data_IF_500854266875
#
_entry.id   IF_500854266875
#
_cell.length_a   1.000
_cell.length_b   1.000
_cell.length_c   1.000
_cell.angle_alpha   90.00
_cell.angle_beta   90.00
_cell.angle_gamma   90.00
#
_symmetry.space_group_name_H-M   'P 1'
#
loop_
_entity.id
_entity.type
_entity.pdbx_description
1 polymer ?
#
# COMPACT_ATOMS: atom_id res chain seq x y z
N UNK A 1 -0.06 20.08 13.48
CA UNK A 1 1.09 19.14 14.28
C UNK A 1 2.27 19.06 13.14
N UNK A 2 3.45 18.90 14.17
CA UNK A 2 4.31 18.73 12.83
C UNK A 2 4.49 17.23 12.31
N UNK A 3 5.07 17.28 10.90
CA UNK A 3 4.93 15.97 10.44
C UNK A 3 6.21 14.99 11.07
N UNK A 4 5.90 14.27 11.37
CA UNK A 4 6.51 12.61 11.64
C UNK A 4 7.40 12.06 10.43
N UNK A 5 8.83 12.62 10.58
CA UNK A 5 9.61 11.91 9.49
C UNK A 5 10.26 10.84 10.32
N UNK A 6 10.89 10.88 11.20
CA UNK A 6 11.54 9.55 12.01
C UNK A 6 10.88 9.49 13.68
N UNK A 7 10.26 8.06 13.93
CA UNK A 7 10.07 7.85 15.08
C UNK A 7 11.34 7.44 16.10
N UNK A 8 11.63 8.00 16.96
CA UNK A 8 11.93 7.79 18.38
C UNK A 8 11.53 7.26 19.38
N UNK A 9 11.42 5.97 19.54
CA UNK A 9 10.48 5.32 21.21
C UNK A 9 11.86 4.82 22.03
N UNK A 10 12.18 5.85 23.15
CA UNK A 10 12.40 5.20 24.24
C UNK A 10 12.15 4.01 24.69
N UNK A 11 10.69 3.93 24.86
CA UNK A 11 10.00 2.82 25.60
C UNK A 11 10.58 1.52 25.03
N UNK A 12 10.76 1.63 23.86
CA UNK A 12 11.12 0.05 22.97
C UNK A 12 11.86 -0.04 22.09
N UNK A 13 12.61 -1.60 22.08
CA UNK A 13 13.66 -1.74 21.49
C UNK A 13 13.12 -1.40 19.67
N UNK A 14 13.88 -0.50 19.08
CA UNK A 14 14.04 -0.28 17.61
C UNK A 14 14.11 -1.38 16.80
N UNK A 15 14.04 -2.10 15.90
CA UNK A 15 14.40 -3.19 14.90
C UNK A 15 14.27 -2.71 13.42
N UNK A 16 13.76 -1.93 12.81
CA UNK A 16 14.23 -1.66 11.61
C UNK A 16 13.61 -0.12 10.64
N UNK A 17 13.69 0.71 10.21
CA UNK A 17 13.25 1.75 9.64
C UNK A 17 12.90 1.72 7.82
N UNK A 18 11.70 1.23 7.77
CA UNK A 18 11.29 0.82 6.29
C UNK A 18 11.45 2.34 4.95
N UNK A 19 10.99 2.19 4.34
CA UNK A 19 10.98 3.57 3.19
C UNK A 19 9.92 4.75 4.16
N UNK A 20 8.71 4.07 5.07
CA UNK A 20 7.70 4.58 5.18
C UNK A 20 7.74 4.50 6.57
N UNK A 21 7.65 3.05 7.30
CA UNK A 21 7.56 2.91 8.69
C UNK A 21 8.55 2.86 9.79
N UNK A 22 8.55 2.49 10.82
CA UNK A 22 9.10 2.58 11.61
C UNK A 22 8.86 1.37 12.65
N UNK A 23 9.60 0.19 12.68
CA UNK A 23 9.07 -1.12 13.27
C UNK A 23 10.01 -1.22 15.09
N UNK A 24 9.21 -1.42 15.79
CA UNK A 24 9.50 -1.51 17.31
C UNK A 24 9.36 -2.97 17.70
N UNK A 25 9.80 -4.11 18.59
CA UNK A 25 9.52 -4.86 19.24
C UNK A 25 9.03 -4.53 20.67
N UNK A 26 7.61 -5.31 20.61
CA UNK A 26 7.00 -5.12 21.74
C UNK A 26 7.26 -6.00 22.96
N UNK A 27 7.46 -7.21 22.81
CA UNK A 27 7.30 -8.41 22.63
C UNK A 27 7.64 -9.71 22.00
N UNK A 28 8.06 -10.81 22.28
CA UNK A 28 8.01 -12.37 21.92
C UNK A 28 7.02 -12.15 20.67
N UNK A 29 5.74 -11.87 20.63
CA UNK A 29 4.63 -12.41 19.71
C UNK A 29 4.47 -10.96 19.26
N UNK A 30 4.57 -9.81 19.54
CA UNK A 30 3.99 -8.56 19.11
C UNK A 30 4.95 -7.64 18.41
N UNK A 31 4.88 -6.85 17.44
CA UNK A 31 5.52 -5.84 17.32
C UNK A 31 4.87 -4.10 17.09
N UNK A 32 5.63 -3.17 17.35
CA UNK A 32 4.81 -1.72 17.22
C UNK A 32 5.47 -1.52 15.53
N UNK A 33 4.37 -1.24 15.05
CA UNK A 33 4.28 -0.72 13.67
C UNK A 33 4.13 1.07 13.27
N UNK A 34 4.89 1.96 13.55
CA UNK A 34 4.95 3.20 13.57
C UNK A 34 4.45 4.20 11.76
N UNK A 35 3.38 4.33 11.87
CA UNK A 35 3.30 5.13 10.51
C UNK A 35 4.14 6.33 10.60
N UNK A 36 4.60 6.89 9.42
CA UNK A 36 5.78 7.98 9.16
C UNK A 36 5.01 8.73 8.50
N UNK A 37 5.02 10.24 8.31
CA UNK A 37 4.60 11.03 7.09
C UNK A 37 5.61 11.43 6.32
N UNK A 38 6.77 10.13 6.16
CA UNK A 38 8.05 9.82 4.76
C UNK A 38 6.88 9.75 3.80
N UNK A 39 7.70 10.06 2.64
CA UNK A 39 6.78 9.66 1.76
C UNK A 39 8.42 8.88 0.97
N UNK A 40 7.90 7.84 -0.10
CA UNK A 40 8.88 7.24 -1.10
C UNK A 40 8.12 7.01 -2.67
N UNK A 41 8.67 8.01 -3.39
CA UNK A 41 8.34 8.26 -4.94
C UNK A 41 9.71 7.24 -5.78
N UNK A 42 9.47 6.49 -7.10
CA UNK A 42 10.41 5.94 -7.48
C UNK A 42 11.57 5.17 -6.97
N UNK A 43 10.91 4.27 -5.95
CA UNK A 43 11.65 3.76 -5.10
C UNK A 43 12.68 4.80 -3.57
N UNK A 44 12.58 5.67 -3.82
CA UNK A 44 13.38 7.15 -3.58
C UNK A 44 12.84 7.45 -2.15
N UNK A 45 13.04 7.54 -1.14
CA UNK A 45 12.36 8.29 -0.27
C UNK A 45 13.10 9.90 -0.17
N UNK A 46 11.44 10.08 0.11
CA UNK A 46 12.00 12.19 -0.29
C UNK A 46 12.08 12.52 1.37
N UNK A 47 13.04 13.37 0.81
CA UNK A 47 13.39 14.31 2.44
C UNK A 47 11.85 15.44 3.08
N UNK A 48 11.17 15.54 2.37
CA UNK A 48 9.93 16.38 2.41
C UNK A 48 8.44 15.45 2.91
N UNK A 49 8.39 15.34 4.17
CA UNK A 49 7.17 14.30 4.77
C UNK A 49 5.91 15.02 4.41
N UNK A 50 4.75 14.28 3.97
CA UNK A 50 3.43 14.65 3.93
C UNK A 50 2.84 14.79 5.22
N UNK A 51 2.48 15.77 5.59
CA UNK A 51 1.98 16.09 7.08
C UNK A 51 0.53 15.23 7.55
N UNK A 52 0.48 14.81 8.15
CA UNK A 52 -0.96 13.75 8.59
C UNK A 52 -0.69 12.80 7.85
N UNK A 53 0.30 12.54 6.64
CA UNK A 53 0.15 10.93 5.99
C UNK A 53 -0.28 9.69 6.84
N UNK A 54 0.52 9.55 7.60
CA UNK A 54 0.76 8.34 8.63
C UNK A 54 -0.93 8.18 9.26
N UNK A 55 -1.11 8.97 9.60
CA UNK A 55 -2.49 8.95 10.46
C UNK A 55 -3.95 8.54 9.18
N UNK A 56 -3.58 9.34 8.35
CA UNK A 56 -4.58 8.77 7.26
C UNK A 56 -4.48 7.67 6.82
N UNK A 57 -2.43 7.13 6.25
CA UNK A 57 -2.59 5.83 6.15
C UNK A 57 -2.92 4.29 7.02
N UNK A 58 -3.16 4.91 8.82
CA UNK A 58 -3.29 3.79 9.80
C UNK A 58 -4.75 4.36 9.48
N UNK A 59 -5.80 4.99 9.83
CA UNK A 59 -6.76 5.03 9.68
C UNK A 59 -7.61 4.37 8.46
N UNK A 60 -7.27 4.25 7.23
CA UNK A 60 -7.51 4.02 6.03
C UNK A 60 -7.40 2.34 6.59
N UNK A 61 -6.04 1.93 6.62
CA UNK A 61 -5.99 0.72 6.94
C UNK A 61 -6.97 -0.11 8.05
N UNK A 62 -7.06 0.13 8.89
CA UNK A 62 -7.99 -0.15 10.19
C UNK A 62 -9.32 0.01 9.61
N UNK A 63 -9.98 0.62 8.84
CA UNK A 63 -11.06 0.55 8.43
C UNK A 63 -10.95 -0.61 7.38
N UNK A 64 -10.45 -0.85 6.42
CA UNK A 64 -10.18 -1.95 6.08
C UNK A 64 -10.20 -3.15 6.32
N UNK A 65 -9.08 -3.50 7.51
CA UNK A 65 -9.11 -4.81 8.38
C UNK A 65 -10.22 -4.78 9.04
N UNK A 66 -10.92 -3.89 9.49
CA UNK A 66 -12.28 -4.41 9.96
C UNK A 66 -13.33 -4.45 9.26
N UNK A 67 -13.24 -3.84 8.19
CA UNK A 67 -14.89 -4.53 6.60
C UNK A 67 -14.10 -5.80 5.92
N UNK A 68 -12.98 -5.92 6.10
CA UNK A 68 -12.43 -7.24 5.11
C UNK A 68 -12.22 -8.58 6.17
N UNK A 69 -12.34 -8.15 7.31
CA UNK A 69 -12.20 -8.90 8.05
C UNK A 69 -12.61 -10.65 8.02
N UNK A 70 -13.96 -10.65 7.86
CA UNK A 70 -14.32 -12.05 6.97
C UNK A 70 -14.16 -12.85 5.64
N UNK A 71 -12.98 -12.22 5.06
CA UNK A 71 -12.17 -12.80 3.80
C UNK A 71 -11.23 -13.49 4.62
N UNK A 72 -10.47 -12.77 5.30
CA UNK A 72 -9.00 -13.35 5.92
C UNK A 72 -8.84 -13.04 7.17
N UNK A 73 -8.13 -13.54 8.32
CA UNK A 73 -7.49 -12.79 9.24
C UNK A 73 -6.43 -11.91 8.82
N UNK A 74 -6.12 -10.85 9.70
CA UNK A 74 -5.07 -9.61 9.37
C UNK A 74 -4.13 -9.85 10.31
N UNK A 75 -3.45 -9.14 10.76
CA UNK A 75 -2.31 -9.25 11.88
C UNK A 75 -2.74 -7.99 13.17
N UNK A 76 -3.44 -7.40 12.90
CA UNK A 76 -3.78 -6.76 14.40
C UNK A 76 -3.86 -7.44 15.51
N UNK A 77 -3.07 -7.16 16.80
CA UNK A 77 -3.24 -7.76 17.87
C UNK A 77 -4.15 -7.35 18.89
N UNK A 78 -5.35 -5.91 18.27
CA UNK A 78 -6.09 -5.84 19.32
C UNK A 78 -5.77 -4.95 20.15
N UNK A 79 -4.34 -4.98 20.62
CA UNK A 79 -3.47 -4.19 21.78
C UNK A 79 -3.44 -2.37 20.86
N UNK A 80 -3.68 -1.79 22.41
CA UNK A 80 -3.66 -0.44 21.85
C UNK A 80 -2.30 0.24 21.97
N UNK A 81 -1.77 0.94 20.70
CA UNK A 81 -0.39 1.11 20.41
C UNK A 81 0.27 2.16 21.88
N UNK A 82 -0.69 3.13 22.35
CA UNK A 82 -0.18 3.80 23.01
C UNK A 82 0.05 3.01 25.04
N UNK A 83 -0.72 1.75 25.07
CA UNK A 83 -0.89 1.02 26.13
C UNK A 83 0.73 0.33 26.20
N UNK A 84 1.57 0.33 25.40
CA UNK A 84 2.92 -0.12 25.18
C UNK A 84 4.03 0.40 24.94
N UNK A 85 3.80 1.73 25.04
CA UNK A 85 4.86 2.77 25.81
C UNK A 85 4.61 3.47 26.52
N UNK A 86 6.02 3.61 27.48
CA UNK A 86 5.81 3.78 28.80
C UNK A 86 5.76 5.40 29.02
N UNK A 87 6.32 6.57 28.32
CA UNK A 87 6.44 8.01 28.00
C UNK A 87 5.73 8.56 27.24
N UNK A 88 5.03 9.85 27.68
CA UNK A 88 4.41 11.17 26.83
C UNK A 88 4.69 11.33 25.71
N UNK A 89 6.34 11.35 25.69
CA UNK A 89 6.88 11.86 24.62
C UNK A 89 6.44 10.54 23.13
N UNK A 90 6.83 9.59 23.93
CA UNK A 90 6.29 8.11 22.92
C UNK A 90 4.79 8.52 22.46
N UNK A 91 3.87 8.62 23.39
CA UNK A 91 2.49 8.27 23.49
C UNK A 91 2.38 9.49 22.38
N UNK A 92 2.77 10.42 22.26
CA UNK A 92 2.63 11.44 21.29
C UNK A 92 3.20 11.84 19.69
N UNK A 93 3.98 10.02 19.89
CA UNK A 93 4.23 9.32 18.39
C UNK A 93 3.96 8.40 17.92
N UNK A 94 2.99 7.65 18.92
CA UNK A 94 2.60 7.08 18.36
C UNK A 94 0.99 6.62 17.93
N UNK A 95 0.21 7.71 18.85
CA UNK A 95 -1.26 8.38 18.73
C UNK A 95 -1.75 8.06 17.22
N UNK A 96 -2.89 7.30 16.81
CA UNK A 96 -3.22 7.37 15.93
C UNK A 96 -2.90 7.41 14.81
N UNK A 97 -1.20 6.90 14.57
CA UNK A 97 -0.40 6.32 13.64
C UNK A 97 0.39 5.19 13.70
N UNK A 98 -0.16 4.59 14.27
CA UNK A 98 0.48 3.12 14.91
C UNK A 98 -0.51 1.70 14.95
N UNK A 99 0.26 0.61 14.52
CA UNK A 99 -0.61 -0.86 15.25
C UNK A 99 0.84 -1.45 16.18
N UNK A 100 -0.43 -1.96 17.12
CA UNK A 100 0.19 -3.51 17.61
C UNK A 100 0.07 -4.62 16.97
N UNK A 101 0.64 -5.54 16.43
CA UNK A 101 0.66 -6.38 15.57
C UNK A 101 1.11 -7.50 15.87
N UNK A 102 0.81 -8.90 15.31
CA UNK A 102 1.39 -10.15 15.65
C UNK A 102 2.65 -10.18 15.13
N UNK A 103 3.85 -10.87 15.94
CA UNK A 103 4.78 -10.83 14.88
C UNK A 103 4.22 -12.41 13.74
N UNK A 104 4.53 -12.54 12.08
CA UNK A 104 4.47 -13.37 11.38
C UNK A 104 5.03 -13.14 10.01
N UNK A 105 5.48 -14.50 9.97
CA UNK A 105 6.57 -14.65 9.00
C UNK A 105 6.10 -14.06 7.31
N UNK A 106 6.81 -12.89 7.03
CA UNK A 106 6.25 -12.31 5.62
C UNK A 106 6.30 -13.31 4.35
N UNK A 107 5.71 -13.05 3.53
CA UNK A 107 5.59 -13.80 2.23
C UNK A 107 6.65 -13.63 1.27
N UNK A 108 7.43 -13.98 0.47
CA UNK A 108 8.45 -13.38 -0.21
C UNK A 108 7.71 -12.84 -1.60
N UNK A 109 6.43 -12.10 -1.62
CA UNK A 109 5.74 -11.65 -2.55
C UNK A 109 5.11 -10.79 -2.61
N UNK A 110 4.39 -9.53 -3.81
CA UNK A 110 3.66 -8.64 -3.34
C UNK A 110 2.87 -9.52 -4.13
N UNK A 111 1.60 -9.12 -3.50
CA UNK A 111 0.24 -9.27 -3.62
C UNK A 111 -0.71 -8.32 -4.72
N UNK A 112 -0.23 -8.25 -5.89
CA UNK A 112 -1.00 -7.17 -6.68
C UNK A 112 -2.30 -8.05 -7.51
N UNK A 113 -3.26 -7.24 -7.48
CA UNK A 113 -3.96 -7.19 -7.86
C UNK A 113 -4.74 -6.11 -9.07
N UNK A 114 -5.15 -5.72 -10.03
CA UNK A 114 -5.68 -5.27 -11.13
C UNK A 114 -7.30 -5.31 -11.69
N UNK A 115 -7.73 -4.15 -11.71
CA UNK A 115 -9.02 -4.75 -12.04
C UNK A 115 -8.85 -3.48 -13.13
N UNK A 116 -8.37 -2.73 -13.61
CA UNK A 116 -7.78 -2.05 -14.96
C UNK A 116 -6.50 -1.74 -14.83
N UNK A 117 -6.49 -1.63 -16.25
CA UNK A 117 -4.97 -1.47 -17.11
C UNK A 117 -4.39 -0.02 -16.61
N UNK A 118 -3.22 -0.31 -15.69
CA UNK A 118 -2.49 0.68 -15.82
C UNK A 118 -1.28 0.79 -15.26
N UNK A 119 -0.52 1.50 -15.03
CA UNK A 119 0.84 1.73 -14.35
C UNK A 119 1.87 0.44 -15.01
N UNK A 120 2.78 -0.17 -14.24
CA UNK A 120 3.45 -1.42 -14.82
C UNK A 120 2.43 -2.66 -15.52
N UNK A 121 1.42 -2.84 -15.32
CA UNK A 121 0.80 -3.24 -16.17
C UNK A 121 0.20 -2.83 -17.10
N UNK A 122 0.22 -1.75 -17.49
CA UNK A 122 -0.47 -0.89 -18.91
C UNK A 122 1.32 -0.81 -19.56
N UNK A 123 2.36 -0.70 -19.12
CA UNK A 123 3.66 -0.90 -19.87
C UNK A 123 4.00 -2.19 -20.28
N UNK A 124 3.63 -2.83 -19.17
CA UNK A 124 3.81 -4.78 -19.81
C UNK A 124 2.83 -5.18 -21.18
N UNK A 125 1.63 -4.55 -20.90
CA UNK A 125 0.74 -5.14 -22.11
C UNK A 125 0.70 -4.19 -23.47
N UNK A 126 1.25 -3.32 -23.08
CA UNK A 126 1.93 -2.70 -24.29
C UNK A 126 2.96 -2.97 -25.26
N UNK A 127 3.81 -3.46 -24.81
CA UNK A 127 4.96 -4.47 -24.82
C UNK A 127 4.80 -5.70 -25.47
N UNK A 128 3.70 -6.43 -25.13
CA UNK A 128 3.86 -8.15 -24.64
C UNK A 128 2.70 -8.25 -25.26
N UNK A 129 1.55 -7.72 -24.88
CA UNK A 129 -0.15 -7.97 -25.07
C UNK A 129 -0.47 -8.41 -23.73
N UNK A 130 0.50 -8.90 -23.06
CA UNK A 130 -0.22 -9.88 -21.73
C UNK A 130 0.37 -8.90 -20.25
N UNK A 131 0.02 -9.02 -18.90
CA UNK A 131 0.39 -8.87 -17.99
C UNK A 131 0.99 -10.10 -16.75
N UNK A 132 1.98 -10.01 -16.12
CA UNK A 132 2.61 -11.36 -15.70
C UNK A 132 2.19 -12.96 -16.26
N UNK A 133 2.41 -12.56 -17.29
CA UNK A 133 2.44 -14.03 -18.70
C UNK A 133 0.48 -13.96 -18.80
N UNK A 134 -0.28 -13.19 -18.51
CA UNK A 134 -1.53 -13.21 -18.84
C UNK A 134 -2.09 -12.56 -20.23
N UNK A 135 -2.31 -13.21 -21.47
CA UNK A 135 -2.68 -12.94 -22.72
C UNK A 135 -4.08 -11.75 -22.47
N UNK A 136 -4.06 -10.61 -22.64
CA UNK A 136 -5.28 -9.75 -23.00
C UNK A 136 -5.77 -9.42 -23.71
N UNK A 137 -6.81 -9.42 -24.38
CA UNK A 137 -7.61 -8.60 -25.92
C UNK A 137 -6.38 -7.57 -26.61
N UNK A 138 -6.49 -8.27 -27.59
CA UNK A 138 -5.47 -6.69 -28.70
C UNK A 138 -6.63 -5.32 -28.31
N UNK A 139 -6.62 -4.00 -28.57
CA UNK A 139 -6.08 -2.82 -28.45
C UNK A 139 -6.95 -2.30 -27.45
N UNK A 140 -6.70 -2.87 -26.11
CA UNK A 140 -7.04 -2.49 -24.76
C UNK A 140 -6.16 -1.03 -24.82
N UNK A 141 -7.00 -0.31 -23.69
CA UNK A 141 -6.50 1.35 -23.89
C UNK A 141 -6.28 1.24 -21.99
N UNK A 142 -5.25 2.68 -21.97
CA UNK A 142 -4.81 2.90 -21.01
C UNK A 142 -6.22 3.31 -20.10
N UNK A 143 -6.26 2.92 -18.52
CA UNK A 143 -6.96 2.61 -17.72
C UNK A 143 -8.48 2.28 -17.82
N UNK A 144 -8.29 1.33 -18.59
CA UNK A 144 -9.56 0.31 -19.31
C UNK A 144 -9.95 -0.67 -18.24
N UNK A 145 -11.05 -0.64 -17.73
CA UNK A 145 -11.51 -1.43 -17.27
C UNK A 145 -11.08 -3.03 -17.82
N UNK A 146 -10.80 -3.82 -16.67
CA UNK A 146 -10.24 -5.31 -17.30
C UNK A 146 -11.91 -5.96 -17.15
N UNK A 147 -12.36 -7.00 -18.11
CA UNK A 147 -13.14 -8.20 -17.39
C UNK A 147 -13.81 -8.49 -16.88
N UNK A 148 -12.17 -8.82 -15.78
CA UNK A 148 -12.06 -9.26 -15.01
C UNK A 148 -11.09 -9.48 -13.84
N UNK A 149 -10.77 -9.08 -12.50
CA UNK A 149 -9.88 -8.71 -11.82
C UNK A 149 -8.91 -9.51 -12.23
N UNK A 150 -7.50 -9.07 -12.22
CA UNK A 150 -6.10 -9.94 -12.62
C UNK A 150 -5.61 -9.72 -11.52
N UNK A 151 -4.71 -11.03 -10.71
CA UNK A 151 -3.65 -11.50 -10.13
C UNK A 151 -1.97 -11.38 -10.65
N UNK A 152 -1.66 -10.27 -10.49
CA UNK A 152 -0.42 -9.90 -11.30
C UNK A 152 1.10 -9.80 -9.87
N UNK A 153 1.30 -10.63 -9.74
CA UNK A 153 2.23 -10.56 -7.93
C UNK A 153 3.24 -10.00 -9.04
N UNK A 154 4.50 -9.64 -7.47
CA UNK A 154 5.48 -9.30 -8.11
C UNK A 154 6.73 -10.01 -6.80
N UNK A 155 7.81 -9.86 -7.41
CA UNK A 155 8.97 -9.91 -6.41
C UNK A 155 8.93 -9.28 -5.71
N UNK A 156 9.59 -9.22 -4.17
CA UNK A 156 9.67 -8.49 -2.93
C UNK A 156 11.09 -8.24 -2.64
N UNK A 157 11.60 -7.39 -3.61
CA UNK A 157 12.90 -6.78 -4.11
C UNK A 157 13.81 -6.82 -2.82
N UNK A 158 15.08 -6.53 -2.46
CA UNK A 158 15.69 -6.35 -1.42
C UNK A 158 15.98 -5.08 -1.28
N UNK A 159 16.43 -4.16 -0.53
CA UNK A 159 16.48 -2.71 -0.34
C UNK A 159 17.53 -2.20 -1.27
N UNK A 160 16.58 -1.35 -2.12
CA UNK A 160 17.45 -0.55 -3.20
C UNK A 160 17.34 -1.53 -4.54
N UNK A 161 16.67 -2.91 -5.10
CA UNK A 161 16.22 -3.44 -6.35
C UNK A 161 14.48 -2.88 -6.16
N UNK A 162 14.48 -3.18 -7.03
CA UNK A 162 13.36 -2.84 -8.35
C UNK A 162 12.42 -4.32 -7.95
N UNK A 163 10.64 -4.10 -7.32
CA UNK A 163 9.95 -4.95 -7.46
C UNK A 163 10.12 -5.41 -9.19
N UNK A 164 9.82 -6.51 -9.58
CA UNK A 164 9.67 -7.38 -10.53
C UNK A 164 8.08 -8.11 -11.25
N UNK A 165 7.42 -7.93 -12.05
CA UNK A 165 5.94 -8.69 -12.04
C UNK A 165 6.69 -10.28 -12.48
N UNK A 166 6.17 -10.75 -11.95
CA UNK A 166 6.34 -12.65 -11.86
C UNK A 166 4.69 -12.82 -12.49
N UNK A 167 5.41 -14.36 -12.84
CA UNK A 167 3.95 -14.71 -13.63
C UNK A 167 3.53 -15.83 -12.36
N UNK A 168 1.96 -16.15 -12.49
CA UNK A 168 2.02 -17.14 -11.05
C UNK A 168 2.24 -18.13 -11.29
N UNK A 169 3.25 -18.83 -12.06
CA UNK A 169 3.96 -20.09 -12.00
C UNK A 169 5.34 -20.09 -10.87
N UNK A 170 5.44 -18.72 -11.42
CA UNK A 170 7.07 -18.38 -10.42
C UNK A 170 6.99 -17.93 -9.20
N UNK A 171 4.91 -17.71 -8.83
CA UNK A 171 4.55 -17.11 -7.41
C UNK A 171 4.44 -19.16 -6.68
N UNK A 172 3.99 -19.23 -7.43
CA UNK A 172 3.89 -21.13 -7.11
C UNK A 172 5.54 -21.73 -6.72
N UNK A 173 6.18 -21.64 -7.65
CA UNK A 173 7.80 -22.00 -7.24
C UNK A 173 8.29 -21.11 -5.81
N UNK A 174 7.53 -20.00 -5.89
CA UNK A 174 8.23 -19.15 -4.28
C UNK A 174 7.37 -19.71 -3.01
N UNK A 175 6.16 -20.16 -3.03
CA UNK A 175 5.21 -20.30 -2.18
C UNK A 175 5.21 -21.62 -1.85
N UNK A 176 5.14 -22.45 -3.03
CA UNK A 176 4.51 -23.58 -3.42
C UNK A 176 2.61 -23.81 -3.59
N UNK A 177 2.27 -24.52 -4.03
CA UNK A 177 1.52 -24.25 -5.08
C UNK A 177 -0.30 -23.73 -4.46
N UNK A 178 0.06 -24.53 -3.17
CA UNK A 178 -1.07 -24.45 -2.33
C UNK A 178 -1.29 -23.13 -1.12
N UNK A 179 -0.32 -22.91 -1.37
CA UNK A 179 -0.40 -21.57 -0.76
C UNK A 179 -0.28 -20.44 -1.83
N UNK A 180 0.46 -20.37 -3.15
CA UNK A 180 0.13 -19.61 -4.25
C UNK A 180 -1.58 -19.52 -4.73
N UNK A 181 -2.11 -20.34 -4.87
CA UNK A 181 -3.41 -20.71 -4.54
C UNK A 181 -4.50 -20.00 -3.75
N UNK A 182 -3.77 -20.08 -2.24
CA UNK A 182 -4.62 -19.52 -1.13
C UNK A 182 -4.40 -17.84 -1.19
N UNK A 183 -3.07 -17.52 -1.48
CA UNK A 183 -2.93 -15.81 -1.64
C UNK A 183 -3.60 -15.53 -2.81
N UNK A 184 -3.72 -16.03 -3.80
CA UNK A 184 -4.64 -15.77 -5.16
C UNK A 184 -5.21 -15.18 -5.07
N UNK A 185 -6.75 -16.24 -4.14
CA UNK A 185 -7.91 -15.98 -4.17
C UNK A 185 -8.32 -15.06 -2.63
N UNK A 186 -7.51 -15.11 -2.02
CA UNK A 186 -7.72 -13.56 -0.86
C UNK A 186 -7.63 -12.74 -1.64
N UNK A 187 -6.52 -12.68 -2.26
CA UNK A 187 -5.94 -11.24 -2.99
C UNK A 187 -8.02 -10.75 -3.89
N UNK A 188 -7.87 -11.69 -4.92
CA UNK A 188 -8.72 -11.17 -5.46
C UNK A 188 -10.70 -10.91 -5.06
N UNK A 189 -10.67 -11.78 -3.59
CA UNK A 189 -11.69 -11.82 -2.91
C UNK A 189 -11.69 -10.20 -2.25
N UNK A 190 -10.67 -10.47 -1.63
CA UNK A 190 -11.00 -8.71 -0.95
C UNK A 190 -10.08 -7.95 -2.01
N UNK A 191 -10.07 -7.53 -2.73
CA UNK A 191 -10.28 -6.35 -4.00
C UNK A 191 -11.82 -6.59 -4.38
N UNK A 192 -12.17 -7.47 -4.94
CA UNK A 192 -13.54 -7.33 -5.21
C UNK A 192 -14.56 -6.62 -4.18
N UNK A 193 -14.53 -7.19 -2.89
CA UNK A 193 -15.54 -6.72 -2.40
C UNK A 193 -15.24 -5.07 -1.48
N UNK A 194 -13.66 -4.71 -1.65
CA UNK A 194 -13.39 -3.80 -1.50
C UNK A 194 -13.59 -2.51 -2.43
N UNK A 195 -13.36 -3.17 -3.52
CA UNK A 195 -13.63 -1.94 -4.96
C UNK A 195 -15.12 -1.85 -5.08
N UNK A 196 -16.16 -2.76 -4.79
CA UNK A 196 -17.69 -3.01 -4.93
C UNK A 196 -18.38 -1.57 -3.89
N UNK A 197 -17.49 -1.89 -2.58
CA UNK A 197 -17.93 -0.68 -1.55
C UNK A 197 -17.10 0.75 -2.14
N UNK A 198 -16.03 0.78 -2.26
CA UNK A 198 -15.56 2.26 -2.85
C UNK A 198 -16.35 2.14 -4.00
N UNK A 199 -16.56 1.89 -4.92
CA UNK A 199 -17.28 2.60 -5.84
C UNK A 199 -19.08 3.32 -5.41
N UNK A 200 -19.71 2.84 -3.88
CA UNK A 200 -20.62 3.41 -3.88
C UNK A 200 -20.30 4.51 -2.82
N UNK A 201 -19.22 4.76 -2.71
CA UNK A 201 -18.27 5.85 -2.34
C UNK A 201 -17.57 6.57 -3.55
N UNK A 202 -17.69 6.93 -4.57
CA UNK A 202 -16.98 7.52 -5.64
C UNK A 202 -15.78 6.97 -6.20
N UNK A 203 -15.60 6.08 -5.31
CA UNK A 203 -14.12 5.47 -5.25
C UNK A 203 -14.03 4.78 -6.27
N UNK A 204 -13.03 4.68 -7.67
CA UNK A 204 -12.63 3.54 -8.21
C UNK A 204 -11.01 2.80 -7.77
N UNK A 205 -11.42 1.95 -7.44
CA UNK A 205 -9.96 1.20 -6.42
C UNK A 205 -9.16 0.53 -8.34
N UNK A 206 -8.53 1.04 -8.82
CA UNK A 206 -8.06 0.50 -10.28
C UNK A 206 -6.69 -0.71 -9.68
N UNK A 207 -6.17 -0.49 -8.97
CA UNK A 207 -5.25 -1.58 -9.10
C UNK A 207 -4.68 -1.72 -6.77
N UNK A 208 -4.19 -2.41 -6.34
CA UNK A 208 -3.50 -2.67 -5.14
C UNK A 208 -2.82 -3.44 -4.85
N UNK A 209 -1.59 -3.22 -4.29
CA UNK A 209 -1.28 -3.95 -3.33
C UNK A 209 -1.19 -4.91 -2.09
N UNK A 210 -1.38 -5.61 -1.81
CA UNK A 210 -1.24 -6.54 -0.39
C UNK A 210 -0.22 -6.94 -0.02
N UNK A 211 -0.16 -7.45 1.38
CA UNK A 211 0.88 -8.26 1.88
C UNK A 211 0.28 -9.44 2.76
N UNK A 212 1.17 -10.57 2.76
CA UNK A 212 0.35 -11.57 3.24
C UNK A 212 1.72 -11.84 4.42
N UNK A 213 1.09 -12.79 5.78
CA UNK A 213 2.39 -13.34 6.11
C UNK A 213 1.98 -14.52 6.70
N UNK A 214 2.47 -15.43 7.74
CA UNK A 214 1.92 -16.55 8.20
C UNK A 214 2.49 -16.66 9.34
N UNK A 215 1.63 -17.76 10.42
CA UNK A 215 2.07 -18.16 11.81
C UNK A 215 2.54 -19.21 11.73
N UNK A 216 3.08 -19.91 12.94
CA UNK A 216 4.30 -20.98 12.99
C UNK A 216 3.51 -22.41 12.32
N UNK A 217 2.01 -22.15 12.33
CA UNK A 217 1.45 -23.21 12.31
C UNK A 217 0.80 -23.35 10.30
N UNK A 218 1.02 -21.88 9.47
CA UNK A 218 0.94 -22.07 8.28
C UNK A 218 -0.68 -21.14 8.04
N UNK A 219 -0.80 -20.74 9.04
CA UNK A 219 -1.94 -19.89 8.76
C UNK A 219 -2.21 -18.36 8.21
N UNK A 220 -2.33 -18.09 7.01
CA UNK A 220 -2.31 -17.03 6.40
C UNK A 220 -2.72 -15.69 7.04
N UNK A 221 -2.28 -14.44 6.75
CA UNK A 221 -2.69 -13.33 7.39
C UNK A 221 -2.62 -12.61 6.44
N UNK A 222 -3.47 -11.67 5.93
CA UNK A 222 -3.23 -10.25 5.76
C UNK A 222 -2.80 -9.46 6.64
N UNK A 223 -1.12 -8.73 6.06
CA UNK A 223 -0.15 -7.99 6.87
C UNK A 223 0.05 -6.54 5.91
N UNK A 224 0.92 -5.61 7.26
CA UNK A 224 1.46 -4.60 6.68
C UNK A 224 0.06 -3.35 6.13
N UNK A 225 -0.17 -2.92 5.11
CA UNK A 225 -1.33 -1.76 4.78
C UNK A 225 -2.70 -2.82 4.30
N UNK A 226 -3.54 -2.01 4.38
CA UNK A 226 -4.54 -2.46 3.47
C UNK A 226 -5.38 -1.46 2.52
N UNK A 227 -5.25 -0.96 1.47
CA UNK A 227 -5.89 -0.61 0.79
C UNK A 227 -6.04 0.98 0.52
N UNK A 228 -4.54 1.53 0.87
CA UNK A 228 -4.34 3.27 1.36
C UNK A 228 -4.24 3.54 -0.34
N UNK A 229 -4.06 4.79 -0.12
CA UNK A 229 -3.67 5.95 -0.99
C UNK A 229 -1.86 5.37 -0.96
N UNK A 230 -1.42 4.47 -0.46
CA UNK A 230 0.31 4.47 -0.33
C UNK A 230 0.06 3.03 -1.66
N UNK A 231 -0.73 2.39 -1.45
CA UNK A 231 -0.52 0.80 -1.60
C UNK A 231 -1.43 0.93 -3.19
N UNK A 232 -2.64 1.72 -3.09
CA UNK A 232 -3.47 1.09 -3.87
C UNK A 232 -3.29 2.69 -4.83
N UNK A 233 -4.24 2.62 -6.34
CA UNK A 233 -4.59 3.65 -7.07
C UNK A 233 -5.67 3.91 -7.24
N UNK A 234 -6.20 4.62 -6.40
CA UNK A 234 -7.59 5.67 -6.42
C UNK A 234 -8.15 7.07 -6.97
N UNK A 235 -9.12 6.24 -8.27
CA UNK A 235 -9.71 7.46 -9.31
C UNK A 235 -10.90 8.18 -8.65
N UNK A 236 -11.06 9.43 -8.85
CA UNK A 236 -12.68 9.50 -8.90
C UNK A 236 -13.26 8.95 -9.75
N UNK A 237 -14.57 8.52 -9.36
CA UNK A 237 -15.41 7.50 -10.19
C UNK A 237 -16.02 8.56 -11.07
N UNK A 238 -16.40 10.12 -11.02
CA UNK A 238 -17.34 10.81 -11.64
C UNK A 238 -15.89 11.85 -12.58
N UNK A 239 -14.71 11.27 -12.46
CA UNK A 239 -13.92 11.85 -13.21
C UNK A 239 -12.76 10.75 -14.17
N UNK A 240 -13.02 9.41 -14.13
CA UNK A 240 -12.91 8.65 -14.91
C UNK A 240 -13.15 8.94 -16.38
N UNK A 241 -11.89 8.14 -17.37
CA UNK A 241 -12.11 8.32 -18.68
C UNK A 241 -10.90 7.39 -19.27
N UNK A 242 -11.43 6.20 -20.03
CA UNK A 242 -10.44 5.37 -20.45
C UNK A 242 -9.62 6.29 -21.33
N UNK A 243 -8.41 5.54 -21.94
CA UNK A 243 -7.50 6.10 -22.89
C UNK A 243 -6.63 7.31 -22.44
N UNK A 244 -6.67 7.89 -20.72
CA UNK A 244 -6.21 9.06 -20.40
C UNK A 244 -5.24 8.13 -18.79
N UNK A 245 -5.00 8.62 -18.44
CA UNK A 245 -4.15 9.15 -17.19
C UNK A 245 -5.21 9.87 -15.97
N UNK A 246 -6.06 9.03 -15.59
CA UNK A 246 -7.44 9.80 -14.54
C UNK A 246 -7.04 10.34 -13.17
N UNK A 247 -7.29 11.61 -12.93
CA UNK A 247 -6.87 12.57 -11.54
C UNK A 247 -7.07 11.20 -10.66
N UNK A 248 -5.75 11.28 -9.29
CA UNK A 248 -6.30 10.43 -8.17
C UNK A 248 -6.08 10.69 -6.86
N UNK A 249 -6.28 10.23 -5.72
CA UNK A 249 -6.40 10.35 -4.60
C UNK A 249 -4.96 9.95 -3.69
N UNK A 250 -4.01 9.43 -4.85
CA UNK A 250 -2.88 8.91 -4.38
C UNK A 250 -1.58 10.20 -4.46
N UNK A 251 -0.56 9.39 -4.39
CA UNK A 251 1.14 10.37 -4.72
C UNK A 251 1.16 11.03 -5.98
N UNK A 252 0.36 10.77 -6.74
CA UNK A 252 0.29 10.72 -8.14
C UNK A 252 0.81 12.48 -8.55
N UNK A 253 0.35 13.44 -7.79
CA UNK A 253 0.72 14.92 -7.86
C UNK A 253 2.40 15.23 -7.69
N UNK A 254 2.85 14.33 -6.72
CA UNK A 254 4.16 14.65 -6.43
C UNK A 254 5.13 13.86 -7.31
N UNK A 255 4.34 12.61 -7.89
CA UNK A 255 5.21 12.14 -9.06
C UNK A 255 4.86 12.57 -10.15
N UNK A 256 3.81 13.21 -11.00
CA UNK A 256 4.03 14.40 -12.05
C UNK A 256 4.67 15.44 -11.96
N UNK A 257 5.14 16.03 -10.56
CA UNK A 257 5.68 17.28 -10.20
C UNK A 257 7.26 16.97 -10.16
N UNK A 258 7.47 15.88 -9.68
CA UNK A 258 9.03 14.83 -9.94
C UNK A 258 9.43 14.52 -11.16
N UNK A 259 8.21 13.95 -12.28
CA UNK A 259 8.59 13.94 -13.52
C UNK A 259 9.19 15.04 -14.04
N UNK A 260 8.52 16.25 -14.25
CA UNK A 260 8.35 17.43 -14.67
C UNK A 260 9.82 18.13 -14.20
N UNK A 261 10.03 17.96 -13.40
CA UNK A 261 11.42 18.77 -12.64
C UNK A 261 12.55 17.98 -13.57
N UNK A 262 12.80 17.16 -13.95
CA UNK A 262 13.98 16.40 -15.06
C UNK A 262 14.57 15.65 -14.26
N UNK A 263 13.86 15.18 -12.91
CA UNK A 263 14.88 14.50 -12.00
C UNK A 263 15.09 12.93 -12.62
N UNK A 264 16.50 12.41 -12.51
CA UNK A 264 16.56 11.16 -12.66
C UNK A 264 16.25 10.01 -12.20
N UNK A 265 15.44 10.07 -11.21
CA UNK A 265 14.77 8.91 -10.05
C UNK A 265 15.52 8.23 -9.22
N UNK A 266 17.04 9.13 -9.33
CA UNK A 266 17.76 8.61 -8.17
C UNK A 266 18.31 9.52 -6.99
N UNK A 267 18.29 8.81 -5.75
CA UNK A 267 19.02 9.70 -4.51
C UNK A 267 20.04 10.77 -4.53
N UNK A 268 20.29 12.31 -4.45
CA UNK A 268 18.94 12.28 -3.39
C UNK A 268 17.75 13.13 -4.46
N UNK A 269 16.52 13.17 -3.78
CA UNK A 269 15.45 13.58 -4.46
C UNK A 269 15.42 15.18 -4.46
N UNK A 270 14.84 16.00 -5.36
CA UNK A 270 14.65 17.44 -5.20
C UNK A 270 13.67 17.59 -4.45
N UNK A 271 13.99 18.93 -3.68
CA UNK A 271 12.72 19.47 -2.16
C UNK A 271 11.48 19.45 -3.17
N UNK A 272 10.62 19.09 -2.33
CA UNK A 272 9.17 19.18 -3.50
C UNK A 272 8.44 20.75 -2.43
N UNK A 273 8.08 21.16 -3.29
CA UNK A 273 7.06 22.44 -3.33
C UNK A 273 5.98 22.11 -2.29
N UNK A 274 5.91 23.42 -1.05
CA UNK A 274 5.08 22.90 0.26
C UNK A 274 3.61 23.00 -0.94
N UNK A 275 3.52 23.71 -1.61
CA UNK A 275 1.54 23.38 -2.27
C UNK A 275 1.29 21.81 -3.04
N UNK A 276 2.58 21.14 -3.75
CA UNK A 276 2.51 19.89 -3.97
C UNK A 276 2.23 19.04 -3.26
N UNK A 277 3.07 19.48 -1.51
CA UNK A 277 2.59 18.19 -0.35
C UNK A 277 1.35 18.85 0.24
N UNK A 278 0.80 19.92 0.11
CA UNK A 278 -0.12 20.22 1.20
C UNK A 278 -1.66 19.59 0.02
N UNK A 279 -1.08 19.85 -1.13
CA UNK A 279 -2.47 19.12 -2.33
C UNK A 279 -2.40 17.50 -1.96
N UNK A 280 -1.26 16.87 -1.89
CA UNK A 280 -1.24 15.47 -1.65
C UNK A 280 -1.78 15.07 -0.40
N UNK A 281 -1.37 15.88 0.31
CA UNK A 281 -2.47 15.86 1.91
C UNK A 281 -3.21 15.73 1.94
N UNK A 282 -4.14 16.83 1.25
CA UNK A 282 -5.56 17.10 0.74
C UNK A 282 -6.23 16.30 0.49
N UNK A 283 -5.45 15.39 -0.60
CA UNK A 283 -6.20 14.20 -1.15
C UNK A 283 -6.25 13.17 -0.69
N UNK A 284 -5.13 12.84 0.19
CA UNK A 284 -4.96 11.27 1.25
C UNK A 284 -6.44 11.63 2.19
N UNK A 285 -6.62 12.71 2.34
CA UNK A 285 -7.77 13.32 3.34
C UNK A 285 -8.94 12.80 2.89
N UNK A 286 -9.25 13.51 1.74
CA UNK A 286 -10.31 13.16 0.65
C UNK A 286 -11.09 11.91 0.68
N UNK A 287 -9.42 10.73 0.27
CA UNK A 287 -9.60 9.93 0.05
C UNK A 287 -10.33 8.96 1.05
N UNK A 288 -9.77 9.40 2.64
CA UNK A 288 -10.10 8.82 3.98
C UNK A 288 -11.50 9.38 4.32
N UNK A 289 -11.94 10.29 3.93
CA UNK A 289 -13.23 11.31 4.37
C UNK A 289 -14.20 10.24 3.45
N UNK A 290 -13.89 9.77 2.45
CA UNK A 290 -15.01 9.21 1.42
C UNK A 290 -14.73 7.48 1.73
N UNK A 291 -13.95 7.03 1.61
CA UNK A 291 -13.70 5.89 1.87
C UNK A 291 -14.59 5.23 3.45
N UNK A 292 -14.32 6.18 4.59
CA UNK A 292 -14.81 6.17 5.96
C UNK A 292 -15.51 6.77 6.73
N UNK A 293 -16.09 7.50 6.24
CA UNK A 293 -17.50 8.91 6.79
C UNK A 293 -17.00 9.09 7.25
N UNK A 294 -15.45 9.29 7.92
CA UNK A 294 -15.12 10.36 9.12
C UNK A 294 -13.88 11.20 8.70
#
# INVERSE_FOLDING_TARGET
MSALHESNLTSLKFLHRGKVRDLYEVDADHLLIVQTDRLSAFDVILDDPIPGKGEVLTAVSNFWFKKLGGVIPNHLSGIEPESVVKTDADRAQVRGRSFVTKKLKPLPIEAIVRGYLVGSGWKDYKKTGAVCGIQLPAGLQEAQKLPQPLFTPSTKAAVGDHDENISFDEAKKLLGAEMAEKVKNATLALYSQAADYALTRGIIIADTKFEFGTDAVGTLYLIDEALTPDSSRFWPADQYKVGSNPPSFDKQFVRDWLESSGWNKQAPAPRVPADVLQRTADKYREAQRLLTGV
#
